data_IF_500025682716
#
_entry.id   IF_500025682716
#
_cell.length_a   1.000
_cell.length_b   1.000
_cell.length_c   1.000
_cell.angle_alpha   90.00
_cell.angle_beta   90.00
_cell.angle_gamma   90.00
#
_symmetry.space_group_name_H-M   'P 1'
#
loop_
_entity.id
_entity.type
_entity.pdbx_description
1 polymer ?
#
# COMPACT_ATOMS: atom_id res chain seq x y z
N UNK A 1 -27.02 45.89 58.31
CA UNK A 1 -27.06 45.92 56.43
C UNK A 1 -25.46 45.24 57.08
N UNK A 2 -25.22 44.75 56.54
CA UNK A 2 -23.61 43.84 57.04
C UNK A 2 -23.03 44.45 55.44
N UNK A 3 -21.39 44.01 55.83
CA UNK A 3 -20.66 43.79 54.78
C UNK A 3 -18.86 44.05 54.70
N UNK A 4 -18.11 43.60 55.59
CA UNK A 4 -16.56 43.89 56.02
C UNK A 4 -15.55 43.31 54.63
N UNK A 5 -14.66 43.70 54.96
CA UNK A 5 -13.69 43.15 54.06
C UNK A 5 -12.88 41.79 53.61
N UNK A 6 -12.01 42.05 52.74
CA UNK A 6 -11.03 40.83 52.71
C UNK A 6 -11.50 39.13 52.13
N UNK A 7 -10.70 39.24 50.79
CA UNK A 7 -9.26 38.37 50.51
C UNK A 7 -9.09 38.17 49.07
N UNK A 8 -7.87 39.00 48.49
CA UNK A 8 -7.26 38.53 47.73
C UNK A 8 -7.86 36.57 47.48
N UNK A 9 -7.78 36.59 45.98
CA UNK A 9 -7.39 34.98 44.87
C UNK A 9 -6.86 35.23 43.32
N UNK A 10 -5.58 35.38 43.38
CA UNK A 10 -5.04 35.21 41.91
C UNK A 10 -5.49 33.95 41.75
N UNK A 11 -6.10 33.84 40.41
CA UNK A 11 -6.36 32.00 39.87
C UNK A 11 -6.62 32.37 38.88
N UNK A 12 -5.20 32.34 38.17
CA UNK A 12 -5.44 31.39 36.68
C UNK A 12 -6.18 30.82 36.44
N UNK A 13 -6.41 30.73 34.88
CA UNK A 13 -7.43 29.72 33.68
C UNK A 13 -7.59 28.20 34.53
N UNK A 14 -8.44 27.76 33.69
CA UNK A 14 -8.27 26.57 32.76
C UNK A 14 -8.42 26.47 31.36
N UNK A 15 -7.67 26.74 30.63
CA UNK A 15 -7.96 26.31 29.01
C UNK A 15 -8.62 24.65 28.51
N UNK A 16 -9.77 24.83 29.17
CA UNK A 16 -10.88 23.63 28.94
C UNK A 16 -11.73 24.03 28.75
N UNK A 17 -12.51 23.80 27.42
CA UNK A 17 -14.18 23.37 27.11
C UNK A 17 -14.37 24.59 26.33
N UNK A 18 -13.44 24.11 24.82
CA UNK A 18 -14.18 24.92 23.53
C UNK A 18 -13.77 23.85 22.70
N UNK A 19 -14.39 22.53 22.73
CA UNK A 19 -13.94 21.14 22.14
C UNK A 19 -14.57 21.05 20.81
N UNK A 20 -14.20 21.01 19.51
CA UNK A 20 -13.52 20.02 18.27
C UNK A 20 -15.01 20.56 17.77
N UNK A 21 -14.85 21.93 16.98
CA UNK A 21 -15.86 21.28 15.44
C UNK A 21 -15.08 21.65 14.51
N UNK A 22 -14.53 20.55 13.68
CA UNK A 22 -13.27 20.51 12.46
C UNK A 22 -12.56 19.53 12.46
N UNK A 23 -13.09 18.84 11.08
CA UNK A 23 -12.50 17.15 10.92
C UNK A 23 -11.89 16.76 11.53
N UNK A 24 -12.50 15.41 12.08
CA UNK A 24 -11.56 14.23 12.69
C UNK A 24 -10.65 13.86 11.49
N UNK A 25 -9.58 14.00 11.45
CA UNK A 25 -8.49 13.81 10.75
C UNK A 25 -8.40 12.53 9.90
N UNK A 26 -9.52 11.82 10.65
CA UNK A 26 -10.09 10.11 10.31
C UNK A 26 -10.67 10.21 8.38
N UNK A 27 -11.00 11.26 8.47
CA UNK A 27 -11.73 11.60 6.94
C UNK A 27 -10.57 11.64 5.98
N UNK A 28 -9.94 12.91 5.81
CA UNK A 28 -8.68 13.00 4.93
C UNK A 28 -7.28 11.95 4.98
N UNK A 29 -7.47 11.50 6.15
CA UNK A 29 -6.84 10.14 6.51
C UNK A 29 -7.17 9.06 5.57
N UNK A 30 -8.53 8.69 5.47
CA UNK A 30 -9.10 7.85 4.95
C UNK A 30 -9.06 7.88 3.37
N UNK A 31 -9.28 9.15 3.03
CA UNK A 31 -8.48 9.57 1.36
C UNK A 31 -7.15 9.26 0.99
N UNK A 32 -6.15 9.16 2.17
CA UNK A 32 -4.44 9.52 1.45
C UNK A 32 -4.53 7.90 2.20
N UNK A 33 -5.55 7.07 2.88
CA UNK A 33 -5.21 5.78 2.87
C UNK A 33 -5.68 4.62 1.83
N UNK A 34 -6.87 5.23 1.23
CA UNK A 34 -7.50 4.45 0.19
C UNK A 34 -6.34 4.36 -1.33
N UNK A 35 -5.67 5.64 -1.45
CA UNK A 35 -4.81 5.34 -2.19
C UNK A 35 -3.47 4.27 -2.20
N UNK A 36 -3.53 3.78 -1.21
CA UNK A 36 -2.27 2.90 -0.53
C UNK A 36 -2.72 1.82 -0.13
N UNK A 37 -3.63 1.24 0.09
CA UNK A 37 -4.43 -0.51 0.63
C UNK A 37 -5.56 -0.73 0.30
N UNK A 38 -5.11 -1.98 -0.55
CA UNK A 38 -6.33 -3.05 -0.53
C UNK A 38 -7.92 -3.39 -0.27
N UNK A 39 -8.36 -3.58 -1.06
CA UNK A 39 -9.47 -4.75 -0.86
C UNK A 39 -10.65 -4.96 -0.63
N UNK A 40 -11.88 -5.27 -1.30
CA UNK A 40 -13.09 -5.77 -0.91
C UNK A 40 -14.04 -5.36 -0.66
N UNK A 41 -15.43 -5.25 -1.36
CA UNK A 41 -16.60 -5.76 -1.31
C UNK A 41 -17.59 -5.06 -2.56
N UNK A 42 -18.31 -5.74 -3.59
CA UNK A 42 -18.58 -4.79 -3.98
C UNK A 42 -20.56 -4.45 -3.89
N UNK A 43 -20.53 -3.50 -4.70
CA UNK A 43 -21.77 -2.39 -4.44
C UNK A 43 -22.00 -2.41 -5.88
N UNK A 44 -23.76 -2.46 -6.65
CA UNK A 44 -23.76 -2.17 -7.81
C UNK A 44 -23.74 -0.90 -8.40
N UNK A 45 -23.58 -1.02 -9.78
CA UNK A 45 -22.89 -0.09 -10.47
C UNK A 45 -24.32 0.83 -10.94
N UNK A 46 -24.43 2.09 -11.13
CA UNK A 46 -25.19 2.77 -12.14
C UNK A 46 -24.05 3.12 -13.37
N UNK A 47 -24.41 2.93 -14.48
CA UNK A 47 -24.04 3.29 -15.66
C UNK A 47 -23.72 4.89 -16.11
N UNK A 48 -22.70 6.03 -16.46
CA UNK A 48 -22.46 6.44 -16.82
C UNK A 48 -22.39 6.95 -18.54
N UNK A 49 -23.00 7.84 -19.12
CA UNK A 49 -23.20 7.89 -20.06
C UNK A 49 -21.89 8.28 -21.06
N UNK A 50 -21.46 7.80 -22.33
CA UNK A 50 -20.95 7.85 -23.20
C UNK A 50 -20.22 8.79 -23.72
N UNK A 51 -20.02 9.85 -23.53
CA UNK A 51 -20.18 11.36 -24.37
C UNK A 51 -19.01 12.41 -23.33
N UNK A 52 -18.45 12.37 -22.53
CA UNK A 52 -17.60 13.08 -21.86
C UNK A 52 -15.74 12.41 -21.68
N UNK A 53 -15.68 11.67 -22.44
CA UNK A 53 -14.77 10.27 -22.40
C UNK A 53 -13.29 10.82 -22.87
N UNK A 54 -13.35 11.66 -23.67
CA UNK A 54 -11.60 11.93 -24.17
C UNK A 54 -11.02 12.54 -23.68
N UNK A 55 -11.41 13.46 -22.41
CA UNK A 55 -10.58 13.92 -21.73
C UNK A 55 -10.55 13.41 -20.43
N UNK A 56 -11.14 12.55 -19.61
CA UNK A 56 -11.05 12.03 -18.65
C UNK A 56 -9.91 10.72 -18.87
N UNK A 57 -8.71 11.29 -18.09
CA UNK A 57 -7.60 10.14 -17.71
C UNK A 57 -8.47 9.13 -17.11
N UNK A 58 -8.80 7.98 -18.07
CA UNK A 58 -9.53 5.86 -17.40
C UNK A 58 -8.50 5.77 -16.61
N UNK A 59 -7.09 5.85 -16.29
CA UNK A 59 -6.58 5.51 -15.14
C UNK A 59 -6.90 5.38 -14.07
N UNK A 60 -7.63 6.66 -13.53
CA UNK A 60 -8.01 7.58 -12.31
C UNK A 60 -9.44 6.81 -12.01
N UNK A 61 -10.52 6.65 -13.29
CA UNK A 61 -11.73 5.75 -13.36
C UNK A 61 -11.39 4.09 -12.65
N UNK A 62 -10.45 3.80 -13.13
CA UNK A 62 -9.88 2.41 -12.94
C UNK A 62 -9.66 2.20 -11.38
N UNK A 63 -8.64 3.05 -10.58
CA UNK A 63 -8.26 3.16 -9.18
C UNK A 63 -9.76 3.43 -8.75
N UNK A 64 -10.45 4.55 -9.08
CA UNK A 64 -11.85 4.65 -7.76
C UNK A 64 -13.23 3.69 -8.20
N UNK A 65 -12.62 3.42 -8.98
CA UNK A 65 -13.48 1.81 -9.40
C UNK A 65 -13.09 0.60 -8.74
N UNK A 66 -11.85 0.46 -8.54
CA UNK A 66 -11.45 -0.40 -7.28
C UNK A 66 -11.43 -0.11 -5.87
N UNK A 67 -11.57 1.36 -5.76
CA UNK A 67 -11.64 1.33 -4.52
C UNK A 67 -13.42 1.42 -4.05
N UNK A 68 -13.82 1.26 -4.96
CA UNK A 68 -15.27 1.10 -4.50
C UNK A 68 -16.19 2.26 -4.64
N UNK A 69 -15.12 3.60 -5.48
CA UNK A 69 -15.95 5.01 -5.37
C UNK A 69 -16.87 4.83 -6.36
N UNK A 70 -17.52 5.80 -5.84
CA UNK A 70 -19.41 6.27 -6.64
C UNK A 70 -18.13 7.60 -7.00
N UNK A 71 -18.36 7.90 -8.54
CA UNK A 71 -18.30 9.10 -8.91
C UNK A 71 -18.65 9.55 -10.03
N UNK A 72 -19.00 11.24 -10.57
CA UNK A 72 -19.41 11.79 -11.67
C UNK A 72 -18.43 12.18 -12.14
N UNK A 73 -17.81 12.08 -14.02
CA UNK A 73 -16.91 12.77 -15.25
C UNK A 73 -17.44 14.68 -15.24
N UNK A 74 -17.08 15.28 -14.60
CA UNK A 74 -17.51 16.58 -14.86
C UNK A 74 -17.23 17.09 -16.64
N UNK A 75 -17.01 18.38 -16.97
CA UNK A 75 -17.55 18.65 -18.83
C UNK A 75 -15.67 19.03 -18.96
N UNK A 76 -14.66 19.23 -17.68
CA UNK A 76 -13.31 18.89 -18.11
C UNK A 76 -12.69 17.78 -18.01
N UNK A 77 -13.66 16.80 -17.79
CA UNK A 77 -12.80 15.34 -17.65
C UNK A 77 -12.24 14.86 -15.74
N UNK A 78 -12.43 15.65 -14.80
CA UNK A 78 -12.26 15.45 -14.07
C UNK A 78 -13.05 14.48 -13.14
N UNK A 79 -13.15 14.38 -11.78
CA UNK A 79 -13.82 12.71 -11.14
C UNK A 79 -14.46 13.71 -9.76
N UNK A 80 -15.33 13.71 -9.90
CA UNK A 80 -16.31 14.44 -8.96
C UNK A 80 -16.59 12.88 -7.66
N UNK A 81 -16.13 13.10 -6.84
CA UNK A 81 -17.10 12.54 -5.96
C UNK A 81 -17.55 12.71 -4.74
N UNK A 82 -18.72 12.62 -4.09
CA UNK A 82 -19.61 12.70 -2.45
C UNK A 82 -19.45 12.24 -1.67
N UNK A 83 -19.04 12.87 -0.50
CA UNK A 83 -18.65 11.81 0.82
C UNK A 83 -19.56 12.43 1.61
N UNK A 84 -20.19 11.46 2.38
CA UNK A 84 -20.87 11.71 3.70
C UNK A 84 -19.92 12.22 4.65
N UNK A 85 -20.31 13.15 5.61
CA UNK A 85 -19.61 13.61 6.93
C UNK A 85 -20.71 13.94 8.23
N UNK A 86 -19.85 13.76 9.52
CA UNK A 86 -20.41 13.66 10.21
C UNK A 86 -21.17 15.55 10.77
N UNK A 87 -22.25 15.00 10.51
CA UNK A 87 -23.63 15.98 10.83
C UNK A 87 -24.53 16.63 9.52
N UNK A 88 -24.96 15.80 9.36
CA UNK A 88 -25.76 15.79 7.82
C UNK A 88 -25.18 16.41 6.45
N UNK A 89 -23.83 16.80 6.72
CA UNK A 89 -22.62 17.34 5.48
C UNK A 89 -22.49 16.54 4.80
N UNK A 90 -22.32 16.78 3.42
CA UNK A 90 -21.10 16.27 2.54
C UNK A 90 -19.91 16.86 2.13
N UNK A 91 -19.38 16.37 1.79
CA UNK A 91 -18.28 16.76 1.38
C UNK A 91 -17.81 16.26 -0.14
N UNK A 92 -17.22 17.40 -1.44
CA UNK A 92 -17.58 17.52 -2.46
C UNK A 92 -15.29 17.11 -2.75
N UNK A 93 -15.24 16.13 -3.83
CA UNK A 93 -13.54 15.38 -3.94
C UNK A 93 -13.73 15.86 -5.51
N UNK A 94 -12.87 16.26 -6.00
CA UNK A 94 -12.60 16.29 -7.30
C UNK A 94 -11.00 15.96 -7.92
N UNK A 95 -10.69 14.11 -8.37
CA UNK A 95 -9.93 13.99 -8.72
C UNK A 95 -9.09 14.56 -10.40
N UNK A 96 -8.05 15.29 -10.43
CA UNK A 96 -8.15 16.25 -11.82
C UNK A 96 -7.86 15.17 -12.43
N UNK A 97 -7.59 15.03 -13.99
CA UNK A 97 -7.57 14.01 -14.96
C UNK A 97 -6.22 14.47 -15.43
N UNK A 98 -5.82 15.85 -15.52
CA UNK A 98 -4.47 16.77 -15.90
C UNK A 98 -3.99 16.46 -15.22
N UNK A 99 -2.63 16.23 -15.64
CA UNK A 99 -1.18 16.56 -14.94
C UNK A 99 -0.06 16.85 -15.16
N UNK A 100 0.36 17.35 -13.93
CA UNK A 100 1.35 18.41 -14.07
C UNK A 100 3.19 18.39 -14.21
N UNK A 101 3.55 18.93 -14.55
CA UNK A 101 4.84 18.40 -15.01
C UNK A 101 6.18 18.99 -13.69
N UNK A 102 6.81 18.55 -12.94
CA UNK A 102 7.57 19.46 -11.75
C UNK A 102 8.94 18.78 -12.35
N UNK A 103 9.62 19.57 -13.07
CA UNK A 103 11.18 18.88 -13.12
C UNK A 103 10.95 17.29 -13.68
N UNK A 104 11.38 16.16 -12.67
CA UNK A 104 10.95 14.59 -13.31
C UNK A 104 10.05 14.02 -12.50
N UNK A 105 9.55 15.19 -11.51
CA UNK A 105 7.87 14.51 -11.18
C UNK A 105 6.99 15.22 -11.95
N UNK A 106 6.04 13.78 -11.55
CA UNK A 106 4.97 14.10 -12.27
C UNK A 106 3.27 14.45 -11.44
N UNK A 107 2.48 15.29 -10.97
CA UNK A 107 1.90 15.86 -9.75
C UNK A 107 0.30 15.91 -10.19
N UNK A 108 -0.69 14.93 -10.07
CA UNK A 108 -1.63 15.09 -9.84
C UNK A 108 -2.41 15.67 -8.83
N UNK A 109 -3.25 16.63 -8.98
CA UNK A 109 -4.55 17.14 -8.19
C UNK A 109 -5.39 16.86 -7.69
N UNK A 110 -5.59 16.90 -6.32
CA UNK A 110 -6.93 15.96 -5.51
C UNK A 110 -7.51 17.51 -5.12
N UNK A 111 -8.92 17.59 -5.52
CA UNK A 111 -9.30 19.44 -5.07
C UNK A 111 -10.19 18.96 -3.90
N UNK A 112 -10.44 20.05 -2.89
CA UNK A 112 -11.87 19.53 -2.31
C UNK A 112 -12.37 21.34 -1.92
N UNK A 113 -13.48 21.87 -2.09
CA UNK A 113 -13.75 22.60 -1.63
C UNK A 113 -14.14 22.92 0.22
N UNK A 114 -13.48 23.61 0.95
CA UNK A 114 -13.40 23.95 2.12
C UNK A 114 -14.46 24.53 2.64
N UNK A 115 -13.89 26.18 1.92
CA UNK A 115 -14.66 27.54 2.23
C UNK A 115 -15.23 28.35 1.01
N UNK A 116 -16.49 28.73 1.05
CA UNK A 116 -17.19 29.41 0.61
C UNK A 116 -16.96 31.40 0.87
N UNK A 117 -16.58 32.41 0.72
CA UNK A 117 -16.89 32.92 0.73
C UNK A 117 -17.91 34.19 0.20
N UNK A 118 -18.17 35.01 0.10
CA UNK A 118 -19.19 35.67 -0.29
C UNK A 118 -18.47 37.15 -1.54
N UNK A 119 -17.55 37.06 -0.59
CA UNK A 119 -16.39 38.60 -2.00
C UNK A 119 -15.12 37.40 -2.34
N UNK A 120 -14.34 37.56 -3.28
CA UNK A 120 -13.07 37.52 -3.61
C UNK A 120 -12.33 38.05 -2.60
N UNK A 121 -12.45 38.67 -1.55
CA UNK A 121 -11.77 38.70 -0.68
C UNK A 121 -12.02 37.73 0.47
N UNK A 122 -10.99 37.25 1.22
CA UNK A 122 -11.68 36.24 2.17
C UNK A 122 -11.62 37.48 3.36
N UNK A 123 -12.33 37.11 4.83
CA UNK A 123 -11.95 37.62 5.63
C UNK A 123 -10.82 37.31 6.36
N UNK A 124 -9.62 38.41 6.85
CA UNK A 124 -8.49 38.07 7.34
C UNK A 124 -8.62 37.15 8.64
N UNK A 125 -9.49 36.37 9.63
CA UNK A 125 -8.96 35.22 10.42
C UNK A 125 -9.52 33.73 9.54
N UNK A 126 -9.84 34.41 8.21
CA UNK A 126 -10.13 32.78 7.70
C UNK A 126 -8.86 32.63 6.98
N UNK A 127 -8.30 33.59 6.15
CA UNK A 127 -7.10 33.46 5.29
C UNK A 127 -6.22 33.23 6.55
N UNK A 128 -5.61 33.63 7.51
CA UNK A 128 -4.74 33.70 8.38
C UNK A 128 -4.94 32.51 8.63
N UNK A 129 -5.81 31.63 9.01
CA UNK A 129 -6.42 29.95 9.47
C UNK A 129 -6.20 29.28 8.05
N UNK A 130 -6.16 29.47 6.85
CA UNK A 130 -5.83 28.88 5.79
C UNK A 130 -4.32 28.75 5.91
N UNK A 131 -3.64 29.53 6.14
CA UNK A 131 -2.45 29.75 6.32
C UNK A 131 -1.53 28.98 7.02
N UNK A 132 -1.94 29.14 8.60
CA UNK A 132 -1.33 28.40 9.25
C UNK A 132 -1.73 27.00 9.29
N UNK A 133 -3.00 26.66 9.12
CA UNK A 133 -3.33 24.73 8.29
C UNK A 133 -2.24 24.45 7.08
N UNK A 134 -1.95 25.50 6.06
CA UNK A 134 -1.01 25.14 4.75
C UNK A 134 0.26 25.01 5.58
N UNK A 135 0.92 25.29 6.65
CA UNK A 135 1.99 24.98 7.60
C UNK A 135 2.17 23.48 7.50
N UNK A 136 0.98 22.91 7.87
CA UNK A 136 1.19 21.01 8.61
C UNK A 136 0.53 20.44 7.21
N UNK A 137 0.19 20.96 6.43
CA UNK A 137 -0.10 20.22 5.34
C UNK A 137 1.08 20.24 4.59
N UNK A 138 2.10 18.87 4.20
CA UNK A 138 2.59 18.30 3.65
C UNK A 138 2.95 17.87 2.11
N UNK A 139 1.64 17.19 2.29
CA UNK A 139 1.69 16.80 0.59
C UNK A 139 0.36 17.98 -0.38
N UNK A 140 0.19 18.90 -0.11
CA UNK A 140 -0.81 19.92 -0.26
C UNK A 140 -1.11 20.80 0.70
N UNK A 141 -2.13 21.74 0.38
CA UNK A 141 -2.36 23.12 1.14
C UNK A 141 -3.66 24.00 0.33
N UNK A 142 -3.57 24.60 1.61
CA UNK A 142 -4.87 25.40 0.65
C UNK A 142 -5.04 26.68 -0.14
N UNK A 143 -5.44 26.53 -1.21
CA UNK A 143 -5.82 26.95 -2.74
C UNK A 143 -6.76 28.27 -2.77
N UNK A 144 -6.57 29.41 -2.94
CA UNK A 144 -7.37 29.81 -3.25
C UNK A 144 -8.22 29.97 -4.49
N UNK A 145 -9.40 29.74 -4.87
CA UNK A 145 -10.05 29.73 -6.28
C UNK A 145 -11.13 30.84 -6.12
N UNK A 146 -10.70 31.61 -6.72
CA UNK A 146 -11.99 33.04 -6.58
C UNK A 146 -12.52 33.08 -5.13
N UNK A 147 -13.90 33.01 -4.96
CA UNK A 147 -13.75 33.09 -3.47
C UNK A 147 -14.28 31.88 -2.95
N UNK A 148 -13.63 30.25 -3.49
CA UNK A 148 -13.60 29.62 -2.62
C UNK A 148 -12.37 29.04 -2.39
N UNK A 149 -11.90 28.77 -1.10
CA UNK A 149 -10.97 27.62 -0.65
C UNK A 149 -10.78 26.55 -1.02
N UNK A 150 -9.58 26.15 -1.67
CA UNK A 150 -9.70 24.69 -2.23
C UNK A 150 -8.33 23.98 -1.46
N UNK A 151 -9.16 23.03 -0.56
CA UNK A 151 -8.03 22.07 -0.06
C UNK A 151 -7.17 21.46 -1.26
N UNK A 152 -6.30 21.24 -1.63
CA UNK A 152 -5.16 20.52 -2.68
C UNK A 152 -4.76 19.59 -2.19
N UNK A 153 -4.29 18.62 -2.93
CA UNK A 153 -3.30 17.50 -2.32
C UNK A 153 -2.63 17.28 -3.66
N UNK A 154 -1.30 16.91 -3.34
CA UNK A 154 -0.66 16.99 -4.91
C UNK A 154 -0.32 15.28 -4.29
N UNK A 155 -0.67 14.43 -5.26
CA UNK A 155 -0.28 13.19 -5.84
C UNK A 155 0.12 12.38 -6.80
N UNK A 156 1.22 11.38 -6.23
CA UNK A 156 1.70 10.94 -8.24
C UNK A 156 0.92 10.60 -8.83
N UNK A 157 0.25 11.26 -10.10
CA UNK A 157 -1.11 10.67 -10.79
C UNK A 157 -1.08 9.17 -11.01
N UNK A 158 0.56 8.36 -10.90
CA UNK A 158 0.35 6.92 -11.29
C UNK A 158 1.59 6.51 -10.13
N UNK A 159 1.42 5.50 -8.88
CA UNK A 159 2.36 4.76 -8.62
C UNK A 159 2.65 3.89 -9.74
N UNK A 160 3.79 4.28 -10.52
CA UNK A 160 3.99 3.41 -11.84
C UNK A 160 3.80 1.83 -11.80
N UNK A 161 2.52 1.39 -12.68
CA UNK A 161 2.38 -0.29 -12.41
C UNK A 161 3.41 -0.99 -12.61
N UNK A 162 3.97 -1.56 -11.38
CA UNK A 162 5.19 -3.02 -11.63
C UNK A 162 4.53 -4.03 -10.55
N UNK A 163 4.65 -5.21 -11.44
CA UNK A 163 4.61 -6.37 -10.45
C UNK A 163 5.38 -6.21 -9.14
N UNK A 164 4.94 -6.79 -8.22
CA UNK A 164 5.78 -6.76 -6.91
C UNK A 164 6.98 -8.11 -7.47
N UNK A 165 8.34 -8.14 -7.34
CA UNK A 165 9.58 -8.61 -7.12
C UNK A 165 9.93 -8.90 -5.95
N UNK A 166 9.69 -10.64 -6.21
CA UNK A 166 9.83 -11.37 -4.89
C UNK A 166 10.88 -12.29 -5.07
N UNK A 167 11.65 -13.14 -3.91
CA UNK A 167 12.35 -14.10 -4.07
C UNK A 167 11.95 -15.61 -3.79
N UNK A 168 12.50 -16.35 -3.97
CA UNK A 168 12.05 -17.96 -3.61
C UNK A 168 13.28 -19.05 -3.62
N UNK A 169 13.08 -19.65 -2.49
CA UNK A 169 14.69 -20.39 -2.26
C UNK A 169 14.25 -22.20 -2.42
N UNK A 170 14.27 -22.78 -3.19
CA UNK A 170 14.28 -24.57 -3.09
C UNK A 170 15.72 -25.06 -2.33
N UNK A 171 15.47 -24.92 -1.09
CA UNK A 171 16.70 -25.96 -0.56
C UNK A 171 16.70 -26.74 -0.34
N UNK A 172 17.51 -27.90 -0.77
CA UNK A 172 17.33 -29.63 -0.63
C UNK A 172 18.52 -30.24 -0.28
N UNK A 173 18.04 -31.12 0.65
CA UNK A 173 19.12 -32.08 1.45
C UNK A 173 18.17 -33.32 1.18
N UNK A 174 19.37 -34.26 1.35
CA UNK A 174 18.84 -35.69 1.68
C UNK A 174 17.77 -35.94 0.89
N UNK A 175 17.00 -35.55 -0.41
CA UNK A 175 16.12 -35.88 -1.21
C UNK A 175 15.00 -35.20 -0.59
N UNK A 176 15.08 -34.51 0.43
CA UNK A 176 13.85 -33.29 1.14
C UNK A 176 14.18 -32.03 0.79
N UNK A 177 13.05 -30.99 0.95
CA UNK A 177 13.08 -29.70 0.84
C UNK A 177 12.37 -29.00 1.73
N UNK A 178 13.36 -27.96 2.04
CA UNK A 178 13.41 -27.20 3.04
C UNK A 178 11.71 -26.25 3.05
N UNK A 179 11.01 -26.34 3.96
CA UNK A 179 9.70 -25.26 3.83
C UNK A 179 8.91 -24.84 4.69
N UNK A 180 8.69 -23.95 4.79
CA UNK A 180 8.47 -22.75 6.39
C UNK A 180 6.64 -22.81 5.99
N UNK A 181 6.14 -23.46 7.18
CA UNK A 181 5.01 -23.59 7.67
C UNK A 181 4.32 -21.78 8.13
N UNK A 182 3.25 -21.49 7.25
CA UNK A 182 2.65 -20.05 7.86
C UNK A 182 1.31 -19.88 8.31
N UNK A 183 0.72 -19.17 9.06
CA UNK A 183 -0.73 -19.04 9.39
C UNK A 183 -1.17 -17.39 8.49
N UNK A 184 -1.59 -18.13 7.15
CA UNK A 184 -2.60 -16.85 6.99
C UNK A 184 -3.91 -16.84 6.75
N UNK A 185 -5.02 -15.73 7.28
CA UNK A 185 -6.07 -15.75 7.37
C UNK A 185 -7.05 -16.67 8.32
N UNK A 186 -5.77 -17.19 8.83
CA UNK A 186 -6.53 -18.44 10.01
C UNK A 186 -6.15 -20.14 9.96
N UNK A 187 -5.41 -20.28 8.33
CA UNK A 187 -5.31 -21.25 7.77
C UNK A 187 -3.79 -21.35 7.74
N UNK A 188 -3.08 -22.52 8.03
CA UNK A 188 -1.51 -23.21 7.84
C UNK A 188 -1.39 -23.45 6.76
N UNK A 189 -0.91 -23.01 5.85
CA UNK A 189 -0.12 -22.81 4.78
C UNK A 189 1.33 -23.05 4.49
N UNK A 190 1.54 -23.59 3.49
CA UNK A 190 3.16 -24.34 3.12
C UNK A 190 3.91 -23.70 2.12
N UNK A 191 5.01 -23.00 2.10
CA UNK A 191 6.05 -22.09 1.12
C UNK A 191 7.38 -22.47 1.49
N UNK A 192 8.40 -22.88 -0.11
CA UNK A 192 9.44 -22.12 0.10
C UNK A 192 9.65 -20.57 1.05
N UNK A 193 10.78 -20.99 1.54
CA UNK A 193 11.82 -19.35 2.07
C UNK A 193 11.38 -18.24 0.99
N UNK A 194 10.81 -17.26 1.83
CA UNK A 194 10.52 -16.33 0.21
C UNK A 194 9.73 -15.01 0.68
N UNK A 195 10.22 -14.22 0.43
CA UNK A 195 9.87 -12.99 0.40
C UNK A 195 9.88 -11.59 -0.73
N UNK A 196 9.65 -10.60 0.04
CA UNK A 196 9.99 -9.33 -1.33
C UNK A 196 11.61 -8.71 -1.19
N UNK A 197 11.46 -8.24 -2.44
CA UNK A 197 12.88 -7.52 -2.87
C UNK A 197 13.02 -6.42 -1.89
N UNK A 198 14.13 -6.08 -1.04
CA UNK A 198 14.19 -4.84 -0.45
C UNK A 198 15.12 -3.97 -1.49
N UNK A 199 14.69 -2.40 -1.06
CA UNK A 199 15.55 -1.44 -1.74
C UNK A 199 17.20 -1.50 -1.19
N UNK A 200 18.62 -1.89 -2.65
CA UNK A 200 19.65 -1.70 -2.12
C UNK A 200 20.04 -3.47 -1.91
N UNK A 201 19.44 -4.27 -2.09
CA UNK A 201 19.85 -5.48 -2.29
C UNK A 201 19.62 -6.09 -3.57
N UNK A 202 20.70 -7.05 -4.11
CA UNK A 202 20.23 -8.24 -5.07
C UNK A 202 19.35 -9.16 -5.10
N UNK A 203 18.79 -9.65 -6.14
CA UNK A 203 17.99 -10.81 -5.76
C UNK A 203 18.03 -12.12 -5.80
N UNK A 204 19.73 -12.33 -5.35
CA UNK A 204 20.21 -13.10 -4.50
C UNK A 204 20.99 -12.97 -3.30
N UNK A 205 20.85 -11.48 -2.97
CA UNK A 205 21.07 -11.46 -1.36
C UNK A 205 19.85 -11.91 -0.95
N UNK A 206 18.48 -11.07 -1.18
CA UNK A 206 16.87 -11.10 -1.00
C UNK A 206 16.92 -12.56 -0.92
N UNK A 207 17.23 -13.59 -1.71
CA UNK A 207 16.82 -15.18 -1.45
C UNK A 207 17.59 -15.98 -0.40
N UNK A 208 19.06 -15.47 0.01
CA UNK A 208 19.39 -15.71 1.02
C UNK A 208 18.89 -14.93 2.19
N UNK A 209 18.75 -13.49 2.38
CA UNK A 209 18.00 -12.81 3.76
C UNK A 209 16.81 -13.82 4.53
N UNK A 210 15.76 -14.08 3.19
CA UNK A 210 14.65 -14.70 3.41
C UNK A 210 14.60 -15.93 4.42
N UNK A 211 15.62 -16.53 3.22
CA UNK A 211 16.38 -18.40 4.24
C UNK A 211 16.65 -18.29 5.02
N UNK A 212 17.54 -17.14 5.83
CA UNK A 212 18.04 -17.37 7.01
C UNK A 212 16.98 -16.81 8.15
N UNK A 213 16.26 -15.83 7.39
CA UNK A 213 14.92 -15.07 8.45
C UNK A 213 13.90 -15.59 8.68
N UNK A 214 13.10 -16.72 7.87
CA UNK A 214 12.13 -17.29 7.81
C UNK A 214 12.72 -19.44 8.44
N UNK A 215 13.94 -19.04 8.70
CA UNK A 215 14.15 -20.74 8.79
C UNK A 215 15.03 -20.86 9.64
N UNK A 216 16.09 -19.88 9.95
CA UNK A 216 17.26 -19.83 10.56
C UNK A 216 18.86 -20.82 9.90
N UNK A 217 18.18 -21.44 8.16
CA UNK A 217 19.21 -22.06 7.94
C UNK A 217 20.03 -20.85 6.78
N UNK A 218 21.39 -21.05 7.16
CA UNK A 218 22.51 -20.13 6.34
C UNK A 218 22.39 -21.18 4.97
N UNK A 219 21.94 -21.04 3.94
CA UNK A 219 22.06 -22.06 2.24
C UNK A 219 23.32 -20.92 1.32
N UNK A 220 23.67 -21.81 0.82
CA UNK A 220 24.51 -21.35 -0.38
C UNK A 220 23.83 -21.53 -1.77
N UNK A 221 23.48 -20.91 -2.44
CA UNK A 221 22.65 -20.70 -4.00
C UNK A 221 23.61 -21.77 -4.87
N UNK A 222 23.04 -22.27 -5.77
CA UNK A 222 23.75 -23.20 -6.58
C UNK A 222 23.40 -22.76 -7.73
N UNK A 223 21.93 -22.97 -7.91
CA UNK A 223 21.38 -22.46 -9.30
C UNK A 223 20.67 -21.54 -9.58
N UNK A 224 20.06 -20.74 -10.59
CA UNK A 224 18.34 -19.84 -10.73
C UNK A 224 18.55 -21.00 -11.56
N UNK A 225 16.35 -21.32 -10.99
CA UNK A 225 15.63 -22.42 -11.37
C UNK A 225 14.87 -21.43 -12.72
N UNK A 226 14.31 -20.19 -12.21
CA UNK A 226 13.31 -19.53 -13.08
C UNK A 226 12.62 -18.51 -12.44
N UNK A 227 11.90 -17.15 -13.19
CA UNK A 227 11.46 -16.27 -13.20
C UNK A 227 10.02 -16.47 -13.49
N UNK A 228 8.95 -16.49 -12.76
CA UNK A 228 7.82 -17.16 -12.64
C UNK A 228 6.89 -16.09 -12.79
N UNK A 229 5.60 -15.57 -13.73
CA UNK A 229 4.87 -14.72 -13.65
C UNK A 229 3.01 -14.91 -13.31
N UNK A 230 2.57 -14.03 -11.99
CA UNK A 230 1.87 -14.51 -11.44
C UNK A 230 1.13 -13.97 -10.86
N UNK A 231 -0.35 -13.68 -10.79
CA UNK A 231 -1.43 -13.16 -10.39
C UNK A 231 -1.53 -13.74 -8.90
N UNK A 232 -1.89 -13.01 -8.29
CA UNK A 232 -3.09 -13.81 -6.93
C UNK A 232 -4.26 -13.50 -7.16
N UNK A 233 -5.09 -14.17 -6.26
CA UNK A 233 -6.35 -14.44 -6.21
C UNK A 233 -7.04 -13.45 -6.22
N UNK A 234 -6.51 -11.83 -5.47
CA UNK A 234 -6.69 -10.94 -4.66
C UNK A 234 -6.47 -9.60 -5.71
N UNK A 235 -5.82 -10.00 -7.12
CA UNK A 235 -5.56 -9.73 -8.29
C UNK A 235 -4.32 -9.11 -8.04
N UNK A 236 -3.35 -9.04 -7.38
CA UNK A 236 -1.96 -8.85 -6.91
C UNK A 236 -0.66 -9.24 -7.74
N UNK A 237 -0.20 -8.71 -9.08
CA UNK A 237 0.53 -8.76 -9.48
C UNK A 237 2.22 -9.36 -9.15
N UNK A 238 2.58 -10.27 -9.72
CA UNK A 238 4.25 -11.05 -8.98
C UNK A 238 4.64 -11.02 -10.15
N UNK A 239 6.51 -11.10 -10.10
CA UNK A 239 7.42 -11.73 -10.33
C UNK A 239 8.55 -12.74 -9.29
N UNK A 240 8.50 -14.32 -9.24
CA UNK A 240 9.19 -14.92 -8.28
C UNK A 240 10.02 -15.08 -9.19
N UNK A 241 11.47 -14.80 -8.24
CA UNK A 241 12.79 -15.24 -8.92
C UNK A 241 13.28 -16.18 -8.07
N UNK A 242 13.38 -17.70 -8.77
CA UNK A 242 13.39 -18.68 -8.16
C UNK A 242 14.82 -19.27 -7.81
N UNK A 243 15.44 -19.49 -6.85
CA UNK A 243 16.50 -19.93 -6.77
C UNK A 243 16.96 -21.45 -6.04
N UNK A 244 17.99 -22.40 -6.14
CA UNK A 244 18.43 -23.38 -5.70
C UNK A 244 19.08 -23.60 -4.79
N UNK A 245 19.62 -23.97 -3.61
CA UNK A 245 20.45 -24.43 -2.77
C UNK A 245 20.61 -25.17 -2.14
N UNK A 246 21.79 -25.44 -1.65
CA UNK A 246 22.13 -25.82 -0.49
C UNK A 246 22.23 -26.12 1.23
N UNK A 247 21.97 -26.47 1.67
CA UNK A 247 22.07 -26.22 3.28
C UNK A 247 23.66 -26.18 3.59
N UNK A 248 24.15 -25.18 4.63
CA UNK A 248 25.41 -24.77 5.30
C UNK A 248 25.19 -25.18 6.39
N UNK A 249 24.34 -24.55 7.44
CA UNK A 249 24.62 -24.51 8.81
C UNK A 249 22.88 -23.95 9.60
N UNK A 250 23.05 -24.22 10.27
CA UNK A 250 21.42 -23.82 10.70
C UNK A 250 22.01 -23.39 12.37
N UNK A 251 21.12 -22.76 12.54
CA UNK A 251 20.93 -21.71 14.02
C UNK A 251 19.44 -22.28 14.66
N UNK A 252 19.43 -22.99 15.59
CA UNK A 252 18.01 -23.62 15.61
C UNK A 252 17.44 -22.83 17.09
N UNK A 253 18.25 -21.72 17.36
CA UNK A 253 17.81 -20.73 18.69
C UNK A 253 17.56 -19.26 17.69
N UNK A 254 17.59 -19.27 16.52
CA UNK A 254 17.37 -18.07 15.88
C UNK A 254 16.05 -17.76 16.28
N UNK A 255 15.13 -16.50 15.88
CA UNK A 255 14.10 -16.10 16.15
C UNK A 255 13.84 -16.24 14.66
N UNK A 256 12.47 -17.02 14.15
CA UNK A 256 12.20 -16.64 13.07
C UNK A 256 11.16 -15.28 12.78
N UNK A 257 10.97 -15.20 11.43
CA UNK A 257 9.92 -13.69 11.16
C UNK A 257 8.94 -14.22 11.72
N UNK A 258 8.22 -12.91 12.19
CA UNK A 258 6.78 -12.69 12.52
C UNK A 258 5.47 -12.93 11.47
N UNK A 259 4.94 -14.50 11.65
CA UNK A 259 4.18 -14.92 10.94
C UNK A 259 4.44 -16.44 10.41
N UNK A 260 5.82 -16.42 11.01
CA UNK A 260 6.35 -18.00 10.54
C UNK A 260 6.08 -19.13 11.73
N UNK A 261 5.36 -19.86 11.43
CA UNK A 261 5.20 -21.22 12.64
C UNK A 261 6.20 -21.69 13.15
N UNK A 262 7.14 -22.45 11.95
CA UNK A 262 8.21 -23.03 11.72
C UNK A 262 8.71 -23.30 10.42
N UNK A 263 9.71 -24.02 10.43
CA UNK A 263 10.59 -24.26 8.84
C UNK A 263 10.59 -25.99 9.47
N UNK A 264 10.42 -26.80 8.32
CA UNK A 264 10.04 -28.30 8.26
C UNK A 264 11.08 -28.80 6.74
N UNK A 265 11.30 -29.62 6.44
CA UNK A 265 11.52 -30.73 5.93
C UNK A 265 11.19 -31.60 5.55
N UNK A 266 10.11 -31.50 4.07
CA UNK A 266 9.19 -32.76 3.27
C UNK A 266 9.90 -33.21 2.21
N UNK A 267 9.35 -34.38 2.31
CA UNK A 267 9.89 -34.82 1.08
C UNK A 267 9.13 -34.47 -0.32
N UNK A 268 9.30 -34.67 -1.55
CA UNK A 268 8.22 -33.88 -2.92
C UNK A 268 6.92 -34.73 -2.82
N UNK A 269 7.01 -36.02 -2.47
CA UNK A 269 5.70 -36.85 -2.13
C UNK A 269 5.00 -36.14 -1.45
N UNK A 270 5.68 -35.72 -0.44
CA UNK A 270 4.47 -35.47 1.24
C UNK A 270 4.02 -33.94 0.39
N UNK A 271 5.06 -33.22 -0.16
CA UNK A 271 4.50 -31.69 -0.49
C UNK A 271 3.63 -31.87 -1.19
N UNK A 272 3.32 -32.72 -2.13
CA UNK A 272 2.71 -33.01 -3.51
C UNK A 272 1.05 -33.28 -2.83
N UNK A 273 1.04 -34.35 -1.54
CA UNK A 273 0.07 -34.63 -1.07
C UNK A 273 -0.53 -33.21 -0.20
N UNK A 274 0.19 -32.69 0.15
CA UNK A 274 -0.39 -31.65 0.68
C UNK A 274 -0.49 -30.87 -0.01
N UNK A 275 -1.20 -30.81 -1.21
CA UNK A 275 -1.43 -29.23 -2.35
C UNK A 275 -2.66 -28.51 -2.10
N UNK A 276 -3.19 -28.87 -1.23
CA UNK A 276 -4.74 -28.35 -0.37
C UNK A 276 -3.88 -27.36 0.76
N UNK A 277 -2.69 -27.00 1.29
CA UNK A 277 -2.35 -26.64 2.20
C UNK A 277 -1.32 -25.42 1.37
N UNK A 278 -0.57 -25.38 0.11
CA UNK A 278 0.49 -24.91 -0.16
C UNK A 278 -0.21 -23.30 -0.16
N UNK A 279 0.69 -22.62 -0.02
CA UNK A 279 0.74 -20.71 -0.19
C UNK A 279 0.16 -20.18 -1.88
N UNK A 280 0.73 -20.79 -2.45
CA UNK A 280 0.19 -20.78 -4.08
C UNK A 280 1.05 -22.18 -4.69
N UNK A 281 0.03 -22.09 -6.11
CA UNK A 281 0.60 -22.80 -7.24
C UNK A 281 2.08 -22.51 -7.44
N UNK A 282 2.45 -22.18 -7.18
CA UNK A 282 4.72 -21.79 -7.33
C UNK A 282 4.93 -22.63 -6.81
N UNK A 283 4.60 -23.17 -5.49
CA UNK A 283 5.38 -23.73 -4.42
C UNK A 283 5.31 -25.53 -4.60
N UNK A 284 4.57 -25.74 -5.81
CA UNK A 284 4.93 -27.34 -6.35
C UNK A 284 5.48 -26.91 -7.72
N UNK A 285 5.09 -25.81 -8.35
CA UNK A 285 6.00 -25.66 -9.81
C UNK A 285 7.20 -25.48 -9.75
N UNK A 286 7.23 -24.90 -8.84
CA UNK A 286 8.83 -24.21 -9.01
C UNK A 286 9.59 -25.76 -8.45
N UNK A 287 8.52 -26.50 -7.31
CA UNK A 287 10.06 -27.40 -7.08
C UNK A 287 10.19 -28.49 -8.01
N UNK A 288 8.45 -29.07 -9.09
CA UNK A 288 8.66 -29.39 -10.22
C UNK A 288 9.62 -29.06 -11.50
N UNK A 289 9.80 -27.73 -11.46
CA UNK A 289 11.10 -27.56 -12.60
C UNK A 289 12.39 -27.90 -11.90
N UNK A 290 12.38 -27.34 -10.51
CA UNK A 290 14.12 -27.73 -10.24
C UNK A 290 13.78 -29.57 -9.88
N UNK A 291 13.17 -30.64 -10.35
CA UNK A 291 12.67 -32.08 -9.94
C UNK A 291 13.45 -31.95 -11.51
N UNK A 292 12.79 -31.44 -12.27
CA UNK A 292 13.18 -31.66 -13.65
C UNK A 292 14.07 -31.39 -14.27
N UNK A 293 15.11 -31.00 -13.11
CA UNK A 293 16.46 -30.90 -13.77
C UNK A 293 16.75 -29.06 -14.02
N UNK A 294 16.00 -28.18 -14.30
CA UNK A 294 15.57 -27.09 -14.79
C UNK A 294 17.08 -26.04 -14.00
N UNK A 295 18.30 -25.90 -14.34
CA UNK A 295 19.27 -25.14 -13.58
C UNK A 295 20.08 -24.61 -14.40
N UNK A 296 19.82 -23.46 -14.30
CA UNK A 296 20.78 -22.06 -14.86
C UNK A 296 21.50 -21.61 -14.02
N UNK A 297 22.69 -20.86 -14.22
CA UNK A 297 24.38 -20.13 -14.06
C UNK A 297 23.40 -18.72 -13.42
N UNK A 298 23.31 -18.98 -11.69
CA UNK A 298 23.42 -17.67 -10.95
C UNK A 298 23.48 -15.83 -11.79
N UNK A 299 24.38 -16.35 -12.46
CA UNK A 299 24.61 -14.92 -13.33
C UNK A 299 24.03 -14.64 -14.46
N UNK A 300 22.79 -15.33 -14.75
CA UNK A 300 21.73 -15.43 -15.71
C UNK A 300 20.69 -14.14 -15.08
N UNK A 301 21.09 -13.77 -13.94
CA UNK A 301 20.64 -12.55 -12.85
C UNK A 301 21.87 -11.95 -12.67
N UNK A 302 21.34 -10.57 -12.93
CA UNK A 302 22.85 -9.23 -12.64
C UNK A 302 22.40 -8.42 -11.75
N UNK A 303 22.81 -8.01 -11.15
CA UNK A 303 22.96 -6.57 -10.49
C UNK A 303 23.77 -5.97 -11.01
N UNK A 304 23.23 -4.51 -11.59
CA UNK A 304 24.32 -3.45 -12.25
C UNK A 304 24.64 -2.39 -11.78
N UNK A 305 25.39 -2.26 -10.71
CA UNK A 305 25.40 -0.52 -10.06
C UNK A 305 25.91 0.14 -10.94
#
# INVERSE_FOLDING_TARGET
MDGTDARRHNCTFPHSRFHRIFMKRTLLSALLIALAAAAGTAGTAGAATAADSAKADKAVARQLEKLGYTFEVDEDGDYQMVFDVEGDRTQIVYVRSSVEDFGTHNIREIWSPGYTSQTKQFPVAVANRLLEDSQDAKMGGWVKQESTAMFVLNTSPDPRWAPHATVATVVVDGGRVLLVEETIEGRQVLNQPAGHLEPGESLAAAALRETVEETGWTVELTAFIGCYQWTATDGTPFLRFCYAARPVSHDPARPLDAGIDRALWMTPAELQAAAGRQRSPLVWQVLADYLAGQRYPLALVREVA
#
